data_IF_749670894436
#
_entry.id   IF_749670894436
#
_cell.length_a   1.000
_cell.length_b   1.000
_cell.length_c   1.000
_cell.angle_alpha   90.00
_cell.angle_beta   90.00
_cell.angle_gamma   90.00
#
_symmetry.space_group_name_H-M   'P 1'
#
loop_
_entity.id
_entity.type
_entity.pdbx_description
1 polymer ?
#
# COMPACT_ATOMS: atom_id res chain seq x y z
N UNK A 1 -19.84 -8.88 25.88
CA UNK A 1 -18.49 -8.43 26.47
C UNK A 1 -18.59 -7.02 25.97
N UNK A 2 -18.03 -6.00 26.90
CA UNK A 2 -17.80 -4.95 26.04
C UNK A 2 -16.52 -4.92 25.78
N UNK A 3 -16.06 -4.09 24.71
CA UNK A 3 -14.59 -3.66 24.08
C UNK A 3 -13.73 -2.37 24.76
N UNK A 4 -12.68 -2.45 25.71
CA UNK A 4 -12.14 -1.11 26.24
C UNK A 4 -11.83 -0.31 25.22
N UNK A 5 -12.28 0.85 25.16
CA UNK A 5 -11.44 1.79 24.39
C UNK A 5 -10.50 1.97 25.14
N UNK A 6 -8.79 2.12 24.59
CA UNK A 6 -7.96 2.78 24.94
C UNK A 6 -7.60 4.25 24.51
N UNK A 7 -7.87 5.24 25.17
CA UNK A 7 -7.55 6.39 24.62
C UNK A 7 -6.42 6.61 24.58
N UNK A 8 -5.62 7.24 23.89
CA UNK A 8 -4.38 7.99 22.82
C UNK A 8 -4.83 9.35 23.25
N UNK A 9 -3.66 9.43 23.40
CA UNK A 9 -3.45 10.58 24.27
C UNK A 9 -2.37 11.91 23.25
N UNK A 10 -3.22 12.97 22.65
CA UNK A 10 -2.58 13.92 22.11
C UNK A 10 -1.69 14.96 22.66
N UNK A 11 0.04 14.59 22.23
CA UNK A 11 0.82 15.41 22.77
C UNK A 11 1.52 16.53 21.71
N UNK A 12 0.27 17.48 21.74
CA UNK A 12 0.51 18.80 21.23
C UNK A 12 2.12 19.13 21.20
N UNK A 13 2.84 19.21 20.15
CA UNK A 13 4.24 19.86 20.30
C UNK A 13 4.45 21.37 19.80
N UNK A 14 4.27 22.20 20.41
CA UNK A 14 4.27 23.28 20.09
C UNK A 14 6.12 23.43 19.96
N UNK A 15 6.22 25.03 18.79
CA UNK A 15 7.61 24.86 18.52
C UNK A 15 7.55 26.37 18.42
N UNK A 16 7.69 27.56 18.59
CA UNK A 16 8.09 28.61 18.82
C UNK A 16 10.17 28.61 17.97
N UNK A 17 10.38 29.62 17.06
CA UNK A 17 11.52 29.82 16.80
C UNK A 17 11.41 31.53 16.11
N UNK A 18 12.06 32.71 15.86
CA UNK A 18 12.02 33.86 15.21
C UNK A 18 13.05 34.10 14.61
N UNK A 19 12.13 34.81 13.32
CA UNK A 19 12.95 36.25 12.99
C UNK A 19 14.12 36.42 12.19
N UNK A 20 13.86 37.61 11.19
CA UNK A 20 15.23 38.13 10.84
C UNK A 20 16.26 37.64 9.49
N UNK A 21 16.73 38.02 8.42
CA UNK A 21 16.11 39.31 8.05
C UNK A 21 17.49 39.77 6.93
N UNK A 22 17.23 40.84 5.93
CA UNK A 22 17.67 41.95 5.49
C UNK A 22 18.38 40.94 3.90
N UNK A 23 18.72 41.65 2.33
CA UNK A 23 18.54 42.48 1.84
C UNK A 23 19.14 42.82 0.69
N UNK A 24 18.30 43.18 -0.21
CA UNK A 24 18.53 43.82 -1.63
C UNK A 24 19.76 43.67 -2.03
N UNK A 25 19.78 44.14 -3.61
CA UNK A 25 20.37 44.92 -4.93
C UNK A 25 20.35 44.48 -6.13
N UNK A 26 20.11 45.20 -7.16
CA UNK A 26 20.43 45.53 -8.29
C UNK A 26 21.72 46.35 -9.12
N UNK A 27 21.66 45.66 -10.15
CA UNK A 27 22.04 45.77 -11.49
C UNK A 27 22.65 45.24 -12.20
N UNK A 28 22.53 44.61 -13.77
CA UNK A 28 22.90 45.15 -15.01
C UNK A 28 22.80 44.32 -16.14
N UNK A 29 22.70 45.22 -17.44
CA UNK A 29 22.03 44.81 -18.71
C UNK A 29 23.31 44.08 -19.67
N UNK A 30 22.49 43.37 -20.53
CA UNK A 30 23.44 42.81 -21.56
C UNK A 30 22.64 42.43 -22.95
N UNK A 31 22.15 43.53 -23.52
CA UNK A 31 21.51 43.54 -25.11
C UNK A 31 23.01 43.48 -25.98
N UNK A 32 22.97 42.22 -27.00
CA UNK A 32 23.45 42.66 -28.23
C UNK A 32 22.75 41.84 -29.57
N UNK A 33 22.82 42.72 -30.47
CA UNK A 33 21.41 41.73 -31.73
C UNK A 33 22.61 41.77 -32.46
N UNK A 34 22.58 40.23 -32.58
CA UNK A 34 23.07 39.55 -33.92
C UNK A 34 22.00 39.00 -34.94
N UNK A 35 21.51 39.69 -36.26
CA UNK A 35 20.65 38.80 -36.54
C UNK A 35 21.36 38.43 -38.03
N UNK A 36 20.96 36.91 -38.29
CA UNK A 36 21.87 35.96 -39.62
C UNK A 36 20.85 34.99 -39.39
N UNK A 37 20.30 34.88 -40.48
CA UNK A 37 18.96 33.87 -40.61
C UNK A 37 19.87 32.35 -41.26
N UNK A 38 19.51 31.53 -40.57
CA UNK A 38 20.06 30.22 -41.19
C UNK A 38 18.82 29.12 -40.73
N UNK A 39 18.18 28.41 -41.30
CA UNK A 39 17.16 27.01 -41.55
C UNK A 39 17.48 26.48 -40.44
N UNK A 40 16.53 25.66 -40.15
CA UNK A 40 16.03 24.67 -38.90
C UNK A 40 16.88 23.69 -39.36
N UNK A 41 17.90 23.27 -38.23
CA UNK A 41 17.99 21.65 -38.19
C UNK A 41 17.75 21.33 -36.43
N UNK A 42 16.75 20.31 -36.97
CA UNK A 42 15.83 20.20 -35.35
C UNK A 42 17.51 19.60 -34.66
N UNK A 43 17.75 20.13 -33.55
CA UNK A 43 18.98 19.85 -32.25
C UNK A 43 17.87 19.07 -31.26
N UNK A 44 17.99 17.84 -31.59
CA UNK A 44 17.02 17.15 -30.65
C UNK A 44 17.36 17.33 -29.55
N UNK A 45 16.37 17.88 -28.79
CA UNK A 45 16.97 18.33 -27.47
C UNK A 45 16.34 16.67 -26.43
N UNK A 46 17.99 16.25 -25.67
CA UNK A 46 17.73 15.42 -25.17
C UNK A 46 17.15 15.28 -24.18
N UNK A 47 16.02 14.55 -24.36
CA UNK A 47 14.92 13.94 -23.13
C UNK A 47 16.00 13.54 -21.69
N UNK A 48 15.71 13.83 -20.62
CA UNK A 48 16.80 13.66 -19.15
C UNK A 48 16.05 11.83 -19.56
N UNK A 49 16.91 11.33 -19.79
CA UNK A 49 16.83 10.24 -19.18
C UNK A 49 16.35 9.43 -17.64
N UNK A 50 15.25 9.05 -17.77
CA UNK A 50 14.93 8.51 -17.26
C UNK A 50 15.93 7.98 -15.66
N UNK A 51 16.14 8.64 -14.65
CA UNK A 51 16.66 7.97 -13.63
C UNK A 51 16.41 6.34 -13.40
N UNK A 52 16.78 5.36 -13.72
CA UNK A 52 16.39 4.40 -13.10
C UNK A 52 16.91 3.89 -11.72
N UNK A 53 15.54 3.60 -11.15
CA UNK A 53 15.56 3.67 -9.94
C UNK A 53 15.92 2.47 -9.85
N UNK A 54 17.35 2.46 -8.51
CA UNK A 54 18.12 1.37 -8.18
C UNK A 54 17.15 0.19 -7.47
N UNK A 55 16.34 0.34 -6.80
CA UNK A 55 15.81 -0.86 -5.69
C UNK A 55 14.15 -1.03 -6.81
N UNK A 56 14.20 -0.72 -8.26
CA UNK A 56 13.05 -1.31 -9.18
C UNK A 56 12.86 -2.69 -8.95
N UNK A 57 13.93 -3.62 -9.48
CA UNK A 57 13.88 -5.11 -9.19
C UNK A 57 12.62 -5.78 -7.82
N UNK A 58 13.58 -4.95 -6.78
CA UNK A 58 13.14 -5.29 -5.14
C UNK A 58 12.03 -4.92 -5.15
N UNK A 59 11.54 -3.36 -5.21
CA UNK A 59 9.70 -2.93 -5.21
C UNK A 59 9.27 -3.79 -6.50
N UNK A 60 9.24 -4.50 -7.54
CA UNK A 60 8.82 -5.29 -8.31
C UNK A 60 8.35 -6.96 -7.64
N UNK A 61 9.61 -7.45 -6.46
CA UNK A 61 9.04 -8.66 -6.04
C UNK A 61 8.27 -8.42 -4.90
N UNK A 62 8.67 -7.01 -3.89
CA UNK A 62 7.66 -7.11 -3.10
C UNK A 62 6.45 -6.95 -3.50
N UNK A 63 6.01 -6.01 -4.42
CA UNK A 63 4.47 -5.84 -4.68
C UNK A 63 4.19 -7.16 -5.71
N UNK A 64 4.93 -8.43 -5.94
CA UNK A 64 4.63 -9.50 -6.30
C UNK A 64 4.27 -10.62 -4.90
N UNK A 65 4.89 -10.09 -4.25
CA UNK A 65 4.37 -11.36 -2.80
C UNK A 65 2.86 -10.52 -2.07
N UNK A 66 3.13 -9.06 -2.01
CA UNK A 66 1.91 -8.63 -1.43
C UNK A 66 0.36 -8.71 -2.78
N UNK A 67 0.32 -9.02 -3.61
CA UNK A 67 -0.66 -9.60 -4.80
C UNK A 67 -0.54 -11.14 -4.48
N UNK A 68 0.16 -12.08 -4.21
CA UNK A 68 0.25 -13.35 -3.86
C UNK A 68 0.04 -13.54 -2.54
N UNK A 69 -0.40 -12.51 -1.89
CA UNK A 69 -0.65 -12.37 -0.28
C UNK A 69 -2.31 -12.67 -0.36
N UNK A 70 -2.92 -11.32 -1.03
CA UNK A 70 -4.10 -11.21 -1.57
C UNK A 70 -4.65 -12.46 -2.17
N UNK A 71 -4.26 -13.12 -3.19
CA UNK A 71 -4.68 -13.86 -4.03
C UNK A 71 -5.13 -15.37 -2.57
N UNK A 72 -3.86 -15.55 -2.19
CA UNK A 72 -4.02 -16.74 -1.07
C UNK A 72 -5.06 -16.11 0.19
N UNK A 73 -5.24 -15.27 0.45
CA UNK A 73 -6.19 -14.80 1.60
C UNK A 73 -7.87 -14.85 0.77
N UNK A 74 -7.43 -14.61 -0.24
CA UNK A 74 -9.05 -14.85 -1.40
C UNK A 74 -9.22 -15.65 -1.11
N UNK A 75 -8.92 -17.04 -1.81
CA UNK A 75 -8.42 -17.94 -1.52
C UNK A 75 -9.02 -18.86 -0.35
N UNK A 76 -8.51 -18.56 0.62
CA UNK A 76 -8.59 -18.88 2.58
C UNK A 76 -10.16 -18.09 2.68
N UNK A 77 -10.58 -17.23 2.49
CA UNK A 77 -11.89 -16.49 2.76
C UNK A 77 -13.12 -17.23 1.39
N UNK A 78 -12.88 -17.67 0.57
CA UNK A 78 -13.89 -18.69 -0.53
C UNK A 78 -14.01 -19.67 -0.01
N UNK A 79 -13.53 -20.33 1.17
CA UNK A 79 -13.71 -21.87 1.76
C UNK A 79 -13.50 -22.09 2.73
N UNK A 80 -13.49 -20.17 3.60
CA UNK A 80 -13.51 -20.11 4.80
C UNK A 80 -12.16 -21.05 5.52
N UNK A 81 -11.07 -21.19 4.69
CA UNK A 81 -9.93 -22.66 5.25
C UNK A 81 -8.85 -21.69 5.42
N UNK A 82 -7.82 -21.88 5.69
CA UNK A 82 -6.05 -21.47 5.02
C UNK A 82 -5.07 -22.87 4.26
N UNK A 83 -5.83 -24.51 4.60
CA UNK A 83 -5.23 -25.18 4.01
C UNK A 83 -5.66 -25.06 2.60
N UNK A 84 -3.70 -25.37 1.88
CA UNK A 84 -3.75 -25.45 0.36
C UNK A 84 -3.93 -23.88 -0.20
N UNK A 85 -3.81 -22.98 0.33
CA UNK A 85 -3.90 -21.58 0.06
C UNK A 85 -2.38 -20.91 -0.55
N UNK A 86 -1.22 -21.25 0.35
CA UNK A 86 -0.11 -20.91 0.25
C UNK A 86 -0.38 -19.64 1.22
N UNK A 87 -0.86 -19.54 2.03
CA UNK A 87 -0.83 -18.67 2.87
C UNK A 87 0.38 -18.35 3.41
N UNK A 88 1.29 -19.08 4.16
CA UNK A 88 2.74 -19.34 5.37
C UNK A 88 3.48 -19.06 4.00
N UNK A 89 3.62 -18.83 2.97
CA UNK A 89 4.45 -18.20 1.41
C UNK A 89 4.29 -16.67 1.73
N UNK A 90 3.59 -16.18 1.88
CA UNK A 90 3.31 -14.94 1.49
C UNK A 90 3.32 -13.79 2.82
N UNK A 91 2.60 -14.62 3.84
CA UNK A 91 2.45 -13.63 5.15
C UNK A 91 3.12 -14.13 5.80
N UNK A 92 3.45 -13.41 7.23
CA UNK A 92 3.87 -14.02 8.62
C UNK A 92 3.42 -13.05 9.72
N UNK A 93 3.30 -12.82 10.86
CA UNK A 93 3.22 -12.22 11.83
C UNK A 93 1.50 -11.67 12.11
N UNK A 94 1.70 -10.50 12.60
CA UNK A 94 0.12 -9.82 12.03
C UNK A 94 -1.39 -10.50 10.73
N UNK A 95 0.09 -10.32 9.95
CA UNK A 95 -1.01 -10.58 9.02
C UNK A 95 -1.56 -11.91 8.10
N UNK A 96 -0.79 -12.36 9.35
CA UNK A 96 -0.91 -14.15 9.32
C UNK A 96 -2.22 -14.58 10.46
N UNK A 97 -1.77 -14.25 11.39
CA UNK A 97 -2.27 -13.90 12.39
C UNK A 97 -3.98 -13.76 12.26
N UNK A 98 -4.56 -12.51 11.85
CA UNK A 98 -5.38 -11.54 11.30
C UNK A 98 -6.27 -12.41 10.27
N UNK A 99 -5.61 -12.90 9.27
CA UNK A 99 -5.98 -13.89 7.98
C UNK A 99 -6.90 -15.25 8.89
N UNK A 100 -6.24 -15.79 10.13
CA UNK A 100 -6.60 -16.70 10.86
C UNK A 100 -7.70 -16.51 11.66
N UNK A 101 -7.64 -15.66 12.16
CA UNK A 101 -8.82 -15.35 12.57
C UNK A 101 -9.91 -14.38 12.55
N UNK A 102 -9.58 -13.82 10.82
CA UNK A 102 -10.84 -13.63 10.01
C UNK A 102 -11.81 -14.99 9.74
N UNK A 103 -10.82 -16.01 9.51
CA UNK A 103 -11.23 -17.65 8.27
C UNK A 103 -11.92 -18.09 9.87
N UNK A 104 -11.04 -18.00 11.44
CA UNK A 104 -11.99 -18.56 12.46
C UNK A 104 -13.49 -17.76 12.51
N UNK A 105 -13.91 -16.26 11.72
CA UNK A 105 -15.06 -16.04 12.21
C UNK A 105 -15.80 -16.31 11.23
N UNK A 106 -15.33 -16.73 9.88
CA UNK A 106 -16.51 -17.09 9.32
C UNK A 106 -16.60 -18.57 9.41
N UNK A 107 -15.80 -19.35 9.79
CA UNK A 107 -16.12 -20.94 10.51
C UNK A 107 -17.43 -20.77 11.49
N UNK A 108 -17.41 -19.75 12.26
CA UNK A 108 -18.26 -19.72 13.10
C UNK A 108 -19.88 -19.45 12.80
N UNK A 109 -19.52 -18.26 11.85
CA UNK A 109 -20.68 -17.14 11.57
C UNK A 109 -21.31 -18.34 10.54
N UNK A 110 -20.88 -19.22 10.07
CA UNK A 110 -21.31 -20.20 8.68
C UNK A 110 -21.10 -19.96 7.51
N UNK A 111 -20.34 -18.72 7.11
CA UNK A 111 -20.00 -18.03 6.13
C UNK A 111 -19.28 -18.22 5.20
N UNK A 112 -18.46 -17.51 4.04
CA UNK A 112 -17.58 -17.36 3.21
C UNK A 112 -17.80 -16.08 2.12
N UNK A 113 -16.35 -15.88 1.63
CA UNK A 113 -16.33 -14.97 0.81
C UNK A 113 -16.38 -15.53 -0.30
N UNK A 114 -17.11 -14.29 -1.35
CA UNK A 114 -16.78 -14.58 -2.97
C UNK A 114 -16.98 -13.52 -3.83
N UNK A 115 -15.82 -13.36 -4.85
CA UNK A 115 -15.23 -12.49 -5.72
C UNK A 115 -14.01 -12.05 -5.11
N UNK A 116 -13.59 -11.33 -5.57
CA UNK A 116 -12.37 -10.61 -4.89
C UNK A 116 -11.81 -8.89 -4.82
N UNK A 117 -11.24 -8.20 -3.55
CA UNK A 117 -10.69 -7.23 -3.60
C UNK A 117 -10.03 -6.58 -5.24
N UNK A 118 -10.35 -5.63 -5.62
CA UNK A 118 -9.45 -4.93 -6.66
C UNK A 118 -7.74 -4.16 -5.84
N UNK A 119 -6.94 -4.16 -5.98
CA UNK A 119 -5.84 -3.49 -5.25
C UNK A 119 -5.05 -3.26 -6.82
N UNK A 120 -4.34 -1.73 -5.89
CA UNK A 120 -3.70 -0.68 -6.79
C UNK A 120 -2.11 -0.53 -5.66
N UNK A 121 -1.37 -1.34 -5.46
CA UNK A 121 0.19 -0.92 -4.80
C UNK A 121 1.01 -0.41 -5.53
N UNK A 122 1.39 0.44 -4.43
CA UNK A 122 2.47 1.15 -4.39
C UNK A 122 3.31 0.99 -3.79
N UNK A 123 4.97 0.10 -3.90
CA UNK A 123 5.69 0.41 -2.84
C UNK A 123 6.48 1.79 -2.55
N UNK A 124 6.04 2.16 -1.23
CA UNK A 124 6.65 3.62 -1.10
C UNK A 124 8.34 3.68 -0.84
N UNK A 125 8.92 2.63 0.24
CA UNK A 125 10.39 2.40 0.48
C UNK A 125 10.49 0.90 0.65
N UNK A 126 11.75 0.94 0.53
CA UNK A 126 13.08 -0.26 0.84
C UNK A 126 13.96 -0.60 1.16
N UNK A 127 14.41 -0.87 2.96
CA UNK A 127 15.81 -1.04 2.98
C UNK A 127 16.08 -2.38 2.88
N UNK A 128 17.55 -2.48 2.11
CA UNK A 128 18.20 -3.53 2.01
C UNK A 128 19.25 -3.47 3.12
N UNK A 129 19.50 -2.73 3.85
CA UNK A 129 20.51 -2.68 4.89
C UNK A 129 20.43 -3.01 6.24
N UNK A 130 18.88 -3.21 6.09
CA UNK A 130 18.49 -3.87 7.17
C UNK A 130 18.36 -5.21 7.78
N UNK A 131 18.72 -6.09 8.59
CA UNK A 131 18.59 -7.61 9.13
C UNK A 131 17.22 -7.87 9.86
N UNK A 132 16.25 -8.45 9.66
CA UNK A 132 15.50 -8.49 8.81
C UNK A 132 15.64 -6.89 7.89
N UNK A 133 15.57 -7.21 6.45
CA UNK A 133 15.30 -6.32 4.95
C UNK A 133 13.85 -6.40 5.39
N UNK A 134 13.33 -4.55 5.18
CA UNK A 134 12.19 -4.37 4.83
C UNK A 134 11.50 -3.56 3.68
N UNK A 135 10.43 -3.04 3.82
CA UNK A 135 9.83 -2.76 2.70
C UNK A 135 8.47 -2.17 2.93
N UNK A 136 7.80 -1.02 2.71
CA UNK A 136 6.46 -0.56 2.97
C UNK A 136 5.80 -0.72 1.73
N UNK A 137 4.11 -0.67 1.80
CA UNK A 137 3.80 -0.63 0.89
C UNK A 137 2.23 0.32 0.87
N UNK A 138 1.50 1.06 0.41
CA UNK A 138 0.27 2.01 0.00
C UNK A 138 -0.62 1.34 -1.10
N UNK A 139 -1.63 0.96 -0.62
CA UNK A 139 -2.68 0.24 -1.58
C UNK A 139 -4.11 1.07 -1.56
N UNK A 140 -4.76 1.44 -2.56
CA UNK A 140 -5.93 1.24 -2.71
C UNK A 140 -6.82 0.30 -2.86
N UNK A 141 -7.39 -0.41 -1.84
CA UNK A 141 -8.57 -1.55 -1.94
C UNK A 141 -9.62 -1.19 -2.23
N UNK A 142 -10.12 -1.96 -3.54
CA UNK A 142 -11.81 -1.79 -3.70
C UNK A 142 -11.97 -3.52 -2.90
N UNK A 143 -13.30 -3.53 -2.16
CA UNK A 143 -13.83 -4.32 -1.86
C UNK A 143 -15.66 -4.33 -2.42
N UNK A 144 -15.47 -3.22 -3.18
CA UNK A 144 -17.31 -3.87 -3.97
C UNK A 144 -17.81 -4.71 -4.43
N UNK A 145 -16.59 -5.57 -4.66
CA UNK A 145 -17.51 -6.97 -5.67
C UNK A 145 -16.97 -7.62 -4.69
N UNK A 146 -16.50 -8.01 -3.44
CA UNK A 146 -15.86 -8.95 -2.53
C UNK A 146 -17.07 -9.00 -1.38
N UNK A 147 -18.30 -10.39 -1.74
CA UNK A 147 -19.15 -10.23 -0.89
C UNK A 147 -19.03 -11.21 0.41
N UNK A 148 -19.70 -11.32 1.52
CA UNK A 148 -19.79 -12.43 2.37
C UNK A 148 -21.75 -13.11 1.99
N UNK A 149 -21.10 -14.29 1.79
CA UNK A 149 -22.46 -15.09 1.58
C UNK A 149 -22.58 -16.17 2.34
N UNK A 150 -23.85 -17.14 2.19
CA UNK A 150 -24.10 -18.07 2.75
C UNK A 150 -23.59 -18.76 2.13
N UNK A 151 -22.55 -19.84 2.06
CA UNK A 151 -21.86 -20.68 0.84
C UNK A 151 -22.81 -22.11 0.33
N UNK A 152 -24.22 -22.01 1.25
CA UNK A 152 -25.06 -23.06 0.22
C UNK A 152 -26.46 -22.77 -0.32
N UNK A 153 -26.73 -21.44 -0.13
CA UNK A 153 -27.67 -20.75 -1.10
C UNK A 153 -26.98 -19.42 -1.45
N UNK A 154 -25.84 -18.76 -1.89
CA UNK A 154 -24.85 -18.01 -2.14
C UNK A 154 -25.62 -16.92 -2.00
N UNK A 155 -26.30 -16.76 -1.05
CA UNK A 155 -27.08 -15.11 -0.23
C UNK A 155 -26.05 -14.60 0.34
N UNK A 156 -25.86 -13.33 -0.46
CA UNK A 156 -25.34 -11.86 0.23
C UNK A 156 -25.72 -11.97 1.80
N UNK A 157 -24.85 -11.87 2.74
CA UNK A 157 -25.00 -11.41 4.16
C UNK A 157 -25.21 -10.11 4.34
N UNK A 158 -26.02 -9.26 4.87
CA UNK A 158 -26.39 -7.50 4.56
C UNK A 158 -24.91 -7.16 5.50
N UNK A 159 -24.32 -6.15 4.94
CA UNK A 159 -23.41 -5.59 5.41
C UNK A 159 -23.52 -3.92 5.75
N UNK A 160 -23.25 -2.89 7.10
CA UNK A 160 -23.73 -1.66 7.35
C UNK A 160 -23.02 -0.79 5.94
N UNK A 161 -24.12 -0.14 5.36
CA UNK A 161 -24.27 0.45 4.41
C UNK A 161 -23.30 1.98 4.75
N UNK A 162 -22.71 2.07 5.62
CA UNK A 162 -21.97 3.43 5.58
C UNK A 162 -20.39 3.17 5.74
N UNK A 163 -20.17 2.11 5.60
CA UNK A 163 -18.09 1.46 5.23
C UNK A 163 -17.66 1.72 4.40
N UNK A 164 -16.80 2.20 4.53
CA UNK A 164 -15.64 2.46 3.03
C UNK A 164 -15.42 0.89 2.47
N UNK A 165 -15.98 1.29 1.01
CA UNK A 165 -16.24 0.15 0.29
C UNK A 165 -14.28 0.29 -0.52
N UNK A 166 -13.88 1.45 -0.62
CA UNK A 166 -12.93 1.94 -1.30
C UNK A 166 -12.10 2.54 0.03
N UNK A 167 -10.58 1.82 0.14
CA UNK A 167 -10.01 2.35 1.65
C UNK A 167 -8.44 2.42 1.27
N UNK A 168 -7.94 2.86 1.64
CA UNK A 168 -6.21 3.10 1.52
C UNK A 168 -5.87 2.04 2.75
N UNK A 169 -4.49 1.30 2.53
CA UNK A 169 -4.39 0.44 3.29
C UNK A 169 -2.48 0.79 3.29
N UNK A 170 -2.03 0.49 4.50
CA UNK A 170 -0.19 0.49 5.06
C UNK A 170 -0.39 -1.10 5.28
N UNK A 171 0.69 -1.06 4.65
CA UNK A 171 1.32 -2.77 4.68
C UNK A 171 3.15 -2.92 4.99
N UNK A 172 3.38 -3.44 6.29
CA UNK A 172 4.61 -3.84 6.00
C UNK A 172 5.26 -4.77 5.75
N UNK A 173 5.97 -5.13 4.98
CA UNK A 173 6.85 -6.45 4.77
C UNK A 173 7.81 -6.56 4.68
N UNK A 174 8.82 -7.63 5.41
CA UNK A 174 10.45 -7.96 5.64
C UNK A 174 10.50 -9.36 5.52
N UNK A 175 12.02 -9.71 5.46
CA UNK A 175 12.41 -10.83 4.99
C UNK A 175 12.53 -11.86 6.10
N UNK A 176 11.86 -13.43 6.26
CA UNK A 176 11.80 -14.42 7.16
C UNK A 176 12.71 -15.51 6.50
N UNK A 177 13.42 -16.28 6.74
CA UNK A 177 14.40 -16.92 6.10
C UNK A 177 14.90 -16.42 4.25
N UNK A 178 14.84 -15.50 4.83
CA UNK A 178 15.37 -14.54 3.22
C UNK A 178 14.67 -14.48 2.56
N UNK A 179 13.22 -15.36 2.99
CA UNK A 179 12.08 -14.86 1.74
C UNK A 179 11.37 -13.40 2.19
N UNK A 180 10.90 -12.46 1.45
CA UNK A 180 10.11 -11.57 1.72
C UNK A 180 8.56 -11.95 2.31
N UNK A 181 7.55 -11.85 3.43
CA UNK A 181 6.67 -11.92 3.65
C UNK A 181 6.29 -10.61 4.25
N UNK A 182 4.71 -10.30 3.89
CA UNK A 182 3.68 -9.91 4.03
C UNK A 182 3.67 -10.07 5.91
N UNK A 183 3.88 -8.55 6.75
CA UNK A 183 3.49 -8.91 8.27
C UNK A 183 2.49 -8.24 8.63
N UNK A 184 2.23 -6.82 8.44
CA UNK A 184 1.11 -6.58 8.82
C UNK A 184 0.05 -5.26 7.62
N UNK A 185 -1.06 -5.46 7.91
CA UNK A 185 -1.86 -4.84 6.99
C UNK A 185 -2.99 -3.84 7.74
N UNK A 186 -2.78 -2.57 7.54
CA UNK A 186 -3.65 -1.92 8.10
C UNK A 186 -4.21 -0.99 7.26
N UNK A 187 -5.86 -1.15 7.27
CA UNK A 187 -6.71 -0.67 6.53
C UNK A 187 -6.67 1.21 7.42
N UNK A 188 -6.47 1.57 7.03
CA UNK A 188 -6.95 3.68 7.36
C UNK A 188 -8.39 3.89 7.58
N UNK A 189 -8.83 4.74 7.61
CA UNK A 189 -10.18 5.44 7.79
C UNK A 189 -9.68 6.43 7.11
N UNK A 190 -9.70 5.97 5.44
CA UNK A 190 -9.13 7.17 4.05
C UNK A 190 -10.07 6.48 3.17
N UNK A 191 -10.88 6.89 2.45
CA UNK A 191 -11.20 6.96 1.03
C UNK A 191 -10.09 6.75 0.02
N UNK A 192 -10.33 6.05 -1.14
CA UNK A 192 -9.89 6.10 -2.76
C UNK A 192 -10.37 6.03 -4.00
#
# INVERSE_FOLDING_TARGET
MPVAHLIQTDIRRAGLALAAGSAAVAVLVGCTSGSAEKKPSTKASASPSASADPQAAVKAEVAAVYRSYWDAQTAAFAQADVRDTGLEKYAFDQAYSKTLADVATMKVNGSVMTGKPQITPEVTAVSLDQDPKKASISDCVDVTNWKVVDPKSGKEFPLPPERLKRFVTKVEARTVGGEWKIVSVEQQDRAC
#
